data_IF_378212900069
#
_entry.id   IF_378212900069
#
_cell.length_a   1.000
_cell.length_b   1.000
_cell.length_c   1.000
_cell.angle_alpha   90.00
_cell.angle_beta   90.00
_cell.angle_gamma   90.00
#
_symmetry.space_group_name_H-M   'P 1'
#
loop_
_entity.id
_entity.type
_entity.pdbx_description
1 polymer ?
#
# COMPACT_ATOMS: atom_id res chain seq x y z
N UNK A 1 -23.68 -9.84 -0.32
CA UNK A 1 -22.96 -9.74 1.05
C UNK A 1 -21.07 -10.31 0.74
N UNK A 2 -20.85 -10.85 -0.52
CA UNK A 2 -19.43 -11.08 -1.00
C UNK A 2 -18.08 -10.27 -0.47
N UNK A 3 -18.95 -9.26 -0.91
CA UNK A 3 -17.49 -8.23 -2.04
C UNK A 3 -16.89 -7.12 -0.47
N UNK A 4 -18.03 -7.00 0.69
CA UNK A 4 -17.52 -6.32 1.73
C UNK A 4 -16.12 -7.60 2.54
N UNK A 5 -16.35 -8.61 2.41
CA UNK A 5 -15.62 -9.68 3.46
C UNK A 5 -14.10 -9.68 2.21
N UNK A 6 -14.42 -9.82 1.13
CA UNK A 6 -12.89 -9.21 0.40
C UNK A 6 -12.22 -8.45 0.66
N UNK A 7 -12.75 -7.25 0.43
CA UNK A 7 -11.90 -5.59 1.12
C UNK A 7 -11.34 -5.97 2.21
N UNK A 8 -11.99 -6.58 3.55
CA UNK A 8 -12.08 -6.40 4.96
C UNK A 8 -10.69 -7.90 4.93
N UNK A 9 -10.65 -8.79 4.46
CA UNK A 9 -9.40 -9.88 3.98
C UNK A 9 -8.30 -8.93 3.43
N UNK A 10 -8.11 -8.24 2.44
CA UNK A 10 -6.61 -7.95 1.95
C UNK A 10 -6.14 -6.91 2.29
N UNK A 11 -7.30 -5.72 3.29
CA UNK A 11 -6.88 -4.80 4.85
C UNK A 11 -5.91 -5.88 5.39
N UNK A 12 -6.74 -6.90 6.01
CA UNK A 12 -5.80 -7.56 7.15
C UNK A 12 -4.44 -8.32 6.98
N UNK A 13 -4.56 -8.87 5.53
CA UNK A 13 -3.61 -8.92 4.61
C UNK A 13 -2.13 -8.14 4.68
N UNK A 14 -2.40 -7.09 4.02
CA UNK A 14 -2.08 -5.74 3.76
C UNK A 14 -0.83 -5.39 5.02
N UNK A 15 -2.28 -4.86 6.38
CA UNK A 15 -1.87 -4.68 7.65
C UNK A 15 -0.43 -6.04 8.64
N UNK A 16 -1.21 -6.86 7.58
CA UNK A 16 -0.12 -8.07 8.31
C UNK A 16 1.19 -7.77 7.97
N UNK A 17 1.42 -7.02 6.56
CA UNK A 17 2.90 -7.43 5.84
C UNK A 17 3.48 -6.14 6.48
N UNK A 18 2.90 -4.69 6.86
CA UNK A 18 3.41 -3.57 7.51
C UNK A 18 3.55 -4.59 9.48
N UNK A 19 3.43 -5.24 9.60
CA UNK A 19 3.50 -5.57 10.78
C UNK A 19 4.39 -6.62 11.06
N UNK A 20 4.83 -7.40 10.18
CA UNK A 20 5.85 -8.37 9.84
C UNK A 20 6.90 -7.63 9.59
N UNK A 21 6.75 -6.19 9.08
CA UNK A 21 7.94 -5.34 8.81
C UNK A 21 8.40 -4.69 9.84
N UNK A 22 7.44 -4.73 11.15
CA UNK A 22 8.04 -4.08 12.13
C UNK A 22 7.37 -2.50 12.70
N UNK A 23 6.35 -2.40 11.41
CA UNK A 23 5.75 -0.97 11.83
C UNK A 23 4.51 -1.39 12.93
N UNK A 24 3.83 -0.14 14.06
CA UNK A 24 2.52 -0.41 14.36
C UNK A 24 1.72 0.30 13.56
N UNK A 25 0.58 -1.00 13.54
CA UNK A 25 -0.66 -0.63 12.22
C UNK A 25 -2.05 -1.09 13.04
N UNK A 26 -3.13 0.32 12.55
CA UNK A 26 -4.17 0.12 12.93
C UNK A 26 -5.26 -0.01 11.75
N UNK A 27 -5.92 -0.47 12.17
CA UNK A 27 -7.46 -0.69 10.62
C UNK A 27 -8.22 0.25 10.92
N UNK A 28 -8.73 0.83 10.22
CA UNK A 28 -9.64 1.91 9.75
C UNK A 28 -11.04 1.84 10.70
N UNK A 29 -11.51 0.97 11.79
CA UNK A 29 -12.43 1.04 12.34
C UNK A 29 -12.77 2.21 13.99
N UNK A 30 -11.72 2.99 13.39
CA UNK A 30 -11.49 4.42 14.21
C UNK A 30 -10.79 5.43 13.41
N UNK A 31 -10.87 5.27 12.27
CA UNK A 31 -10.28 6.80 11.10
C UNK A 31 -11.38 7.61 10.77
N UNK A 32 -12.91 8.09 10.89
CA UNK A 32 -13.74 8.02 10.57
C UNK A 32 -13.96 8.34 9.14
N UNK A 33 -13.35 6.89 8.56
CA UNK A 33 -13.52 6.60 6.90
C UNK A 33 -12.24 7.18 6.23
N UNK A 34 -11.70 7.57 6.59
CA UNK A 34 -11.23 8.62 5.52
C UNK A 34 -9.50 7.83 4.80
N UNK A 35 -9.27 6.79 5.39
CA UNK A 35 -8.07 5.69 4.99
C UNK A 35 -8.49 4.04 5.65
N UNK A 36 -8.11 3.45 5.01
CA UNK A 36 -8.21 2.18 5.16
C UNK A 36 -7.02 1.46 6.67
N UNK A 37 -6.19 2.21 6.56
CA UNK A 37 -5.29 1.64 7.17
C UNK A 37 -4.27 3.32 7.69
N UNK A 38 -4.13 2.79 9.17
CA UNK A 38 -2.73 3.74 9.68
C UNK A 38 -1.39 3.48 10.54
N UNK A 39 -0.61 3.77 9.33
CA UNK A 39 1.05 3.19 9.39
C UNK A 39 1.51 4.18 10.83
N UNK A 40 2.20 3.80 11.88
CA UNK A 40 3.10 4.59 12.38
C UNK A 40 3.96 5.32 12.05
N UNK A 41 4.57 6.23 11.84
CA UNK A 41 5.71 6.86 10.79
C UNK A 41 5.82 6.52 9.12
N UNK A 42 4.56 6.28 9.26
CA UNK A 42 4.31 6.03 7.29
C UNK A 42 3.19 6.98 7.30
N UNK A 43 1.97 7.03 8.03
CA UNK A 43 0.62 7.66 7.65
C UNK A 43 -0.47 7.08 7.21
N UNK A 44 -1.06 7.22 6.34
CA UNK A 44 -2.81 7.15 6.26
C UNK A 44 -2.74 6.27 5.10
N UNK A 45 -2.98 4.97 5.13
CA UNK A 45 -3.21 4.39 3.23
C UNK A 45 -4.50 3.87 3.01
N UNK A 46 -4.56 3.82 1.67
CA UNK A 46 -5.94 3.46 0.99
C UNK A 46 -5.67 2.10 0.53
N UNK A 47 -6.38 1.17 0.54
CA UNK A 47 -6.05 -0.52 0.51
C UNK A 47 -7.11 -0.26 -1.13
N UNK A 48 -6.56 -0.78 -2.01
CA UNK A 48 -7.43 -1.36 -3.03
C UNK A 48 -7.24 -2.23 -3.85
N UNK A 49 -8.16 -3.57 -3.35
CA UNK A 49 -8.31 -4.55 -4.27
C UNK A 49 -8.92 -4.43 -5.80
N UNK A 50 -8.11 -5.34 -6.99
CA UNK A 50 -8.63 -5.30 -7.83
C UNK A 50 -8.59 -6.58 -8.30
N UNK A 51 -9.48 -7.07 -9.67
CA UNK A 51 -9.13 -8.24 -10.34
C UNK A 51 -7.87 -8.20 -11.26
N UNK A 52 -7.92 -7.08 -12.09
CA UNK A 52 -6.72 -6.89 -12.96
C UNK A 52 -6.57 -5.33 -12.96
N UNK A 53 -5.28 -4.87 -13.05
CA UNK A 53 -4.44 -3.85 -12.93
C UNK A 53 -3.55 -4.21 -13.94
N UNK A 54 -3.68 -3.38 -15.00
CA UNK A 54 -3.00 -3.76 -16.21
C UNK A 54 -2.02 -2.71 -16.31
N UNK A 55 -1.77 -1.96 -15.52
CA UNK A 55 -0.44 -1.18 -15.56
C UNK A 55 0.47 -1.67 -14.86
N UNK A 56 0.35 -2.78 -13.94
CA UNK A 56 1.67 -3.53 -13.64
C UNK A 56 2.19 -4.38 -14.65
N UNK A 57 1.72 -4.27 -15.96
CA UNK A 57 2.08 -4.71 -17.51
C UNK A 57 3.36 -4.41 -17.36
N UNK A 58 3.44 -2.50 -17.07
CA UNK A 58 4.54 -1.68 -17.76
C UNK A 58 5.74 -1.93 -16.26
N UNK A 59 5.91 -2.85 -15.80
CA UNK A 59 6.84 -3.31 -14.51
C UNK A 59 8.06 -3.95 -15.73
N UNK A 60 8.23 -4.50 -16.81
CA UNK A 60 9.04 -5.05 -17.42
C UNK A 60 10.58 -4.93 -17.22
N UNK A 61 11.11 -6.07 -16.78
CA UNK A 61 12.12 -5.95 -16.09
C UNK A 61 12.91 -4.90 -15.19
N UNK A 62 11.65 -3.29 -15.06
CA UNK A 62 11.74 -2.31 -14.51
C UNK A 62 11.88 -2.51 -12.50
N UNK A 63 12.94 -1.66 -12.29
CA UNK A 63 12.87 -1.59 -10.44
C UNK A 63 11.84 -0.86 -9.90
N UNK A 64 11.26 -0.11 -10.70
CA UNK A 64 10.37 1.08 -10.39
C UNK A 64 9.52 1.42 -11.31
N UNK A 65 8.05 1.56 -10.92
CA UNK A 65 7.31 2.16 -12.09
C UNK A 65 6.74 3.41 -11.33
N UNK A 66 6.93 4.40 -12.37
CA UNK A 66 6.74 5.76 -12.38
C UNK A 66 5.42 6.27 -13.08
N UNK A 67 4.64 6.76 -13.01
CA UNK A 67 3.27 6.91 -13.05
C UNK A 67 2.37 8.43 -13.29
N UNK A 68 2.32 8.99 -14.43
CA UNK A 68 1.95 10.56 -14.32
C UNK A 68 1.03 10.67 -15.32
N UNK A 69 -0.30 11.51 -14.86
CA UNK A 69 -1.17 11.34 -15.40
C UNK A 69 -1.37 12.80 -16.17
N UNK A 70 -1.90 13.00 -16.85
CA UNK A 70 -2.00 14.40 -17.45
C UNK A 70 -1.98 15.75 -16.38
N UNK A 71 -1.18 16.59 -16.16
CA UNK A 71 -1.52 18.12 -15.69
C UNK A 71 -1.53 17.33 -14.26
N UNK A 72 -1.25 16.19 -13.84
CA UNK A 72 -1.04 15.31 -12.15
C UNK A 72 0.26 15.42 -12.17
N UNK A 73 0.25 15.23 -10.70
CA UNK A 73 1.98 14.82 -10.01
C UNK A 73 1.90 13.37 -10.42
N UNK A 74 3.19 12.73 -10.56
CA UNK A 74 3.60 11.65 -10.94
C UNK A 74 3.43 10.66 -9.53
N UNK A 75 3.06 9.50 -9.51
CA UNK A 75 2.98 8.40 -8.54
C UNK A 75 3.67 7.36 -8.48
N UNK A 76 4.54 7.49 -7.82
CA UNK A 76 4.85 5.80 -7.81
C UNK A 76 4.74 4.77 -7.66
N UNK A 77 5.10 3.39 -8.04
CA UNK A 77 4.62 1.88 -7.95
C UNK A 77 5.26 1.34 -7.60
N UNK A 78 5.45 0.74 -6.30
CA UNK A 78 6.20 -0.51 -6.30
C UNK A 78 5.69 -1.71 -5.27
N UNK A 79 6.26 -2.46 -5.19
CA UNK A 79 5.76 -3.66 -4.52
C UNK A 79 6.26 -3.06 -3.25
N UNK A 80 4.81 -3.44 -2.16
CA UNK A 80 4.79 -3.23 -1.27
C UNK A 80 6.21 -3.95 0.35
N UNK A 81 6.60 -4.63 -0.22
CA UNK A 81 7.69 -5.91 0.44
C UNK A 81 8.62 -4.36 0.55
N UNK A 82 9.01 -4.29 -1.37
CA UNK A 82 10.04 -3.49 -1.67
C UNK A 82 10.32 -2.21 -0.96
N UNK A 83 9.09 -1.50 -1.06
CA UNK A 83 9.22 -0.29 -0.37
C UNK A 83 9.22 -0.17 0.90
N UNK A 84 8.47 -1.05 1.83
CA UNK A 84 8.94 -1.29 3.65
C UNK A 84 10.74 -1.25 3.54
N UNK A 85 11.45 -2.23 2.64
CA UNK A 85 12.61 -2.05 2.80
C UNK A 85 13.26 -1.12 2.55
N UNK A 86 12.91 -0.23 1.23
CA UNK A 86 13.47 0.60 1.49
C UNK A 86 13.64 2.02 2.05
N UNK A 87 12.59 1.83 2.76
CA UNK A 87 12.10 2.70 3.84
C UNK A 87 12.68 2.73 5.77
N UNK A 88 12.83 1.35 5.43
CA UNK A 88 13.51 0.49 6.63
C UNK A 88 15.21 0.94 6.59
N UNK A 89 16.04 0.99 5.52
CA UNK A 89 17.28 1.25 5.21
C UNK A 89 17.56 2.85 5.49
N UNK A 90 16.36 3.49 5.39
CA UNK A 90 16.63 4.91 5.77
C UNK A 90 16.60 5.35 7.38
N UNK A 91 15.48 4.74 8.08
CA UNK A 91 15.27 4.81 9.56
C UNK A 91 16.44 3.93 10.30
N UNK A 92 17.33 3.43 9.67
CA UNK A 92 18.26 2.17 10.10
C UNK A 92 19.50 3.28 10.06
N UNK A 93 19.69 4.20 9.44
CA UNK A 93 20.73 5.30 9.75
C UNK A 93 21.24 6.21 10.37
#
# INVERSE_FOLDING_TARGET
MKAKAKGSRVEREVKKIFEEAGFETVRSAGSFGKADLQVKGIGSIQVKARKQFSVLNLFDGADKLVIKANRQEPYIVLPLKRYLEEIKCQNGK
#
